data_IF_861936216934
#
_entry.id   IF_861936216934
#
_cell.length_a   1.000
_cell.length_b   1.000
_cell.length_c   1.000
_cell.angle_alpha   90.00
_cell.angle_beta   90.00
_cell.angle_gamma   90.00
#
_symmetry.space_group_name_H-M   'P 1'
#
loop_
_entity.id
_entity.type
_entity.pdbx_description
1 polymer ?
#
# COMPACT_ATOMS: atom_id res chain seq x y z
N UNK A 1 -5.95 7.46 -0.58
CA UNK A 1 -4.37 7.84 -0.03
C UNK A 1 -4.87 9.15 0.16
N UNK A 2 -4.01 9.34 1.65
CA UNK A 2 -4.19 11.05 1.88
C UNK A 2 -3.14 12.04 1.52
N UNK A 3 -3.07 13.39 1.33
CA UNK A 3 -2.16 13.75 1.05
C UNK A 3 -0.95 13.98 1.82
N UNK A 4 -0.52 12.97 2.59
CA UNK A 4 0.73 12.82 3.50
C UNK A 4 1.35 11.68 2.77
N UNK A 5 0.76 10.74 1.95
CA UNK A 5 1.17 9.69 1.59
C UNK A 5 1.55 9.82 0.29
N UNK A 6 0.71 10.85 -0.10
CA UNK A 6 1.46 11.10 -1.91
C UNK A 6 2.39 11.79 -1.93
N UNK A 7 2.71 13.20 -0.33
CA UNK A 7 3.98 13.45 -0.61
C UNK A 7 5.00 12.70 -0.24
N UNK A 8 5.25 11.83 0.72
CA UNK A 8 6.12 10.83 1.12
C UNK A 8 6.50 10.23 -0.27
N UNK A 9 5.71 9.52 -0.99
CA UNK A 9 6.16 8.89 -2.01
C UNK A 9 6.58 9.55 -3.26
N UNK A 10 6.16 10.76 -3.46
CA UNK A 10 7.13 12.06 -4.20
C UNK A 10 8.41 11.77 -3.76
N UNK A 11 8.76 12.59 -2.58
CA UNK A 11 9.81 12.53 -1.86
C UNK A 11 10.82 11.10 -1.93
N UNK A 12 10.32 10.15 -1.55
CA UNK A 12 10.90 9.24 -1.72
C UNK A 12 11.14 8.15 -2.27
N UNK A 13 10.35 8.29 -3.46
CA UNK A 13 11.25 7.47 -4.97
C UNK A 13 11.88 8.96 -5.87
N UNK A 14 12.14 10.12 -5.55
CA UNK A 14 12.55 11.50 -6.15
C UNK A 14 11.57 11.96 -7.38
N UNK A 15 10.27 11.61 -7.40
CA UNK A 15 9.52 11.84 -7.95
C UNK A 15 9.33 13.98 -8.32
N UNK A 16 10.03 14.70 -6.99
CA UNK A 16 9.70 16.26 -7.76
C UNK A 16 9.77 16.36 -8.83
N UNK A 17 10.80 16.33 -10.10
CA UNK A 17 11.32 16.43 -11.00
C UNK A 17 10.43 16.11 -12.00
N UNK A 18 8.98 15.63 -11.81
CA UNK A 18 8.14 15.03 -12.88
C UNK A 18 7.17 16.35 -12.93
N UNK A 19 6.46 15.96 -14.32
CA UNK A 19 4.91 16.60 -14.59
C UNK A 19 3.67 16.34 -13.09
N UNK A 20 3.10 17.09 -12.78
CA UNK A 20 2.35 17.22 -12.31
C UNK A 20 1.38 15.54 -12.81
N UNK A 21 0.96 15.18 -13.94
CA UNK A 21 0.29 14.17 -14.63
C UNK A 21 1.04 12.82 -14.68
N UNK A 22 2.46 12.96 -14.43
CA UNK A 22 3.36 11.89 -14.41
C UNK A 22 3.38 11.79 -12.74
N UNK A 23 3.58 12.16 -11.78
CA UNK A 23 3.23 12.00 -10.22
C UNK A 23 2.64 11.53 -10.02
N UNK A 24 1.09 11.96 -10.70
CA UNK A 24 0.03 11.46 -10.09
C UNK A 24 0.28 10.06 -10.74
N UNK A 25 0.18 9.85 -12.16
CA UNK A 25 0.11 8.21 -12.62
C UNK A 25 1.24 7.50 -11.64
N UNK A 26 2.58 8.04 -11.17
CA UNK A 26 3.25 7.23 -10.59
C UNK A 26 2.94 6.85 -8.98
N UNK A 27 2.57 7.72 -8.45
CA UNK A 27 2.18 7.96 -7.16
C UNK A 27 0.96 6.54 -6.89
N UNK A 28 -0.29 6.78 -8.07
CA UNK A 28 -1.50 5.19 -8.09
C UNK A 28 -0.21 3.68 -8.50
N UNK A 29 0.51 4.19 -9.32
CA UNK A 29 1.20 2.77 -9.57
C UNK A 29 1.88 2.55 -8.24
N UNK A 30 3.21 3.28 -7.96
CA UNK A 30 3.76 2.80 -6.46
C UNK A 30 2.38 2.57 -5.18
N UNK A 31 1.61 3.28 -5.10
CA UNK A 31 0.42 2.79 -4.32
C UNK A 31 -0.10 1.62 -4.32
N UNK A 32 -0.22 1.13 -5.33
CA UNK A 32 -1.35 -0.02 -5.58
C UNK A 32 -0.36 -1.05 -5.60
N UNK A 33 0.92 -1.43 -6.17
CA UNK A 33 1.99 -2.32 -5.91
C UNK A 33 2.75 -1.94 -3.99
N UNK A 34 2.30 -1.06 -3.51
CA UNK A 34 2.48 -1.18 -1.80
C UNK A 34 1.11 -1.70 -1.13
N UNK A 35 0.01 -1.60 -1.76
CA UNK A 35 -1.11 -2.45 -1.10
C UNK A 35 -0.94 -3.92 -1.98
N UNK A 36 -1.00 -4.13 -2.43
CA UNK A 36 -0.67 -5.66 -3.10
C UNK A 36 0.32 -6.39 -2.14
N UNK A 37 1.54 -5.40 -1.83
CA UNK A 37 2.76 -6.36 -1.23
C UNK A 37 2.29 -6.07 0.37
N UNK A 38 1.53 -5.44 0.63
CA UNK A 38 0.97 -5.22 2.08
C UNK A 38 -0.31 -6.28 2.74
N UNK A 39 -1.16 -6.34 1.55
CA UNK A 39 -2.71 -7.40 1.49
C UNK A 39 -1.66 -8.33 1.25
N UNK A 40 -0.68 -9.27 1.00
CA UNK A 40 -0.37 -10.19 0.97
C UNK A 40 0.52 -10.67 2.21
N UNK A 41 1.51 -9.77 3.07
CA UNK A 41 2.21 -10.04 3.52
C UNK A 41 0.93 -9.95 5.21
N UNK A 42 -0.03 -9.56 4.88
CA UNK A 42 -0.75 -9.37 6.02
C UNK A 42 -1.84 -10.62 6.11
N UNK A 43 -2.48 -11.23 4.51
CA UNK A 43 -3.01 -12.76 4.59
C UNK A 43 -2.21 -13.79 5.08
N UNK A 44 -0.74 -13.57 5.36
CA UNK A 44 0.17 -14.61 6.34
C UNK A 44 0.56 -14.28 7.53
N UNK A 45 0.04 -13.64 8.18
CA UNK A 45 -0.55 -13.70 9.67
C UNK A 45 -2.13 -13.61 9.90
N UNK A 46 -3.03 -13.62 9.33
CA UNK A 46 -4.25 -13.82 9.56
C UNK A 46 -4.22 -15.24 9.93
N UNK A 47 -5.39 -15.76 11.19
CA UNK A 47 -5.85 -16.85 11.33
C UNK A 47 -7.30 -16.97 10.71
N UNK A 48 -7.66 -17.97 10.67
CA UNK A 48 -9.20 -18.64 10.03
C UNK A 48 -10.19 -17.71 10.19
N UNK A 49 -10.33 -17.41 11.47
CA UNK A 49 -11.32 -16.06 11.80
C UNK A 49 -11.47 -15.11 11.17
N UNK A 50 -9.93 -14.31 10.95
CA UNK A 50 -9.37 -13.14 10.48
C UNK A 50 -9.87 -13.35 9.10
N UNK A 51 -9.14 -14.51 8.46
CA UNK A 51 -9.38 -14.61 6.76
C UNK A 51 -11.07 -14.94 6.39
N UNK A 52 -11.77 -15.70 6.85
CA UNK A 52 -13.30 -15.08 6.45
C UNK A 52 -13.86 -13.87 6.71
N UNK A 53 -13.25 -13.16 7.62
CA UNK A 53 -13.78 -11.88 7.49
C UNK A 53 -13.07 -11.12 6.79
N UNK A 54 -12.04 -10.98 6.47
CA UNK A 54 -11.56 -10.25 5.26
C UNK A 54 -11.55 -10.76 3.64
N UNK A 55 -12.50 -11.96 3.41
CA UNK A 55 -12.94 -12.63 2.14
C UNK A 55 -14.52 -11.99 2.03
N UNK A 56 -14.83 -11.89 3.23
CA UNK A 56 -16.09 -11.13 3.45
C UNK A 56 -15.89 -9.39 3.27
N UNK A 57 -15.12 -8.95 3.80
CA UNK A 57 -14.89 -7.48 3.16
C UNK A 57 -14.28 -7.04 1.76
N UNK A 58 -13.33 -7.98 1.09
CA UNK A 58 -13.02 -7.73 -0.14
C UNK A 58 -14.13 -7.80 -0.81
N UNK A 59 -14.66 -8.73 -1.02
CA UNK A 59 -16.25 -9.31 -1.52
C UNK A 59 -17.46 -7.87 -1.52
N UNK A 60 -17.13 -7.58 -0.45
CA UNK A 60 -18.11 -6.14 -0.17
C UNK A 60 -16.99 -4.85 -0.60
N UNK A 61 -15.74 -4.74 -0.30
CA UNK A 61 -15.52 -3.34 -0.93
C UNK A 61 -15.42 -3.19 -2.30
N UNK A 62 -15.56 -3.61 -3.36
CA UNK A 62 -15.53 -3.39 -4.51
C UNK A 62 -14.01 -2.86 -5.38
N UNK A 63 -13.78 -1.29 -5.48
CA UNK A 63 -12.81 -0.38 -5.73
C UNK A 63 -12.41 0.43 -4.84
N UNK A 64 -13.19 0.34 -3.37
CA UNK A 64 -12.78 0.69 -2.22
C UNK A 64 -11.63 0.29 -1.09
N UNK A 65 -10.28 0.34 -1.90
CA UNK A 65 -9.29 0.05 -1.23
C UNK A 65 -9.06 0.96 0.55
N UNK A 66 -9.68 1.85 0.64
CA UNK A 66 -9.85 2.59 2.27
C UNK A 66 -10.23 0.81 3.32
N UNK A 67 -11.87 0.37 2.61
CA UNK A 67 -12.35 -0.21 3.41
C UNK A 67 -11.44 -1.64 3.71
N UNK A 68 -10.71 -2.24 2.83
CA UNK A 68 -9.60 -2.90 2.73
C UNK A 68 -8.55 -2.42 3.87
N UNK A 69 -8.28 -1.70 3.52
CA UNK A 69 -6.86 -1.06 4.37
C UNK A 69 -7.37 -0.76 5.62
N UNK A 70 -8.33 -0.25 6.28
CA UNK A 70 -9.09 -0.05 7.04
C UNK A 70 -8.91 -1.39 8.12
N UNK A 71 -9.48 -2.39 7.67
CA UNK A 71 -9.80 -3.68 7.89
C UNK A 71 -8.51 -4.62 8.25
N UNK A 72 -7.44 -4.35 7.47
CA UNK A 72 -5.81 -5.03 8.11
C UNK A 72 -5.23 -4.10 8.92
N UNK A 73 -5.90 -2.90 9.09
CA UNK A 73 -4.94 -2.15 10.74
C UNK A 73 -5.65 -2.57 11.63
N UNK A 74 -7.01 -2.87 11.24
CA UNK A 74 -7.85 -3.12 12.92
C UNK A 74 -7.58 -4.52 13.35
N UNK A 75 -7.62 -5.48 12.34
CA UNK A 75 -7.15 -7.03 12.58
C UNK A 75 -5.83 -7.21 12.37
N UNK A 76 -4.93 -7.02 11.60
CA UNK A 76 -3.68 -7.73 11.51
C UNK A 76 -3.05 -6.93 12.67
N UNK A 77 -2.28 -7.69 13.64
CA UNK A 77 -0.99 -7.15 14.54
C UNK A 77 -0.13 -6.70 14.10
N UNK A 78 0.59 -5.52 13.97
CA UNK A 78 1.99 -4.72 13.13
C UNK A 78 1.43 -4.70 12.32
N UNK A 79 -0.04 -4.01 11.69
CA UNK A 79 0.37 -3.63 10.21
C UNK A 79 1.07 -2.60 10.07
N UNK A 80 0.83 -1.31 10.84
CA UNK A 80 1.37 0.21 10.13
C UNK A 80 3.36 -0.18 10.43
N UNK A 81 3.69 -1.57 10.68
CA UNK A 81 4.97 -1.87 10.81
C UNK A 81 5.51 -2.67 9.45
N UNK A 82 4.61 -3.43 8.78
CA UNK A 82 4.04 -4.09 7.99
C UNK A 82 4.24 -3.45 6.19
N UNK A 83 2.92 -1.80 6.88
CA UNK A 83 3.54 -0.87 5.66
C UNK A 83 4.91 -0.46 5.45
N UNK A 84 5.27 0.13 6.37
CA UNK A 84 6.85 0.70 6.38
C UNK A 84 7.84 0.15 5.98
N UNK A 85 7.90 -1.53 6.23
CA UNK A 85 8.88 -2.38 5.34
C UNK A 85 8.35 -2.35 4.21
N UNK A 86 7.33 -2.90 3.78
CA UNK A 86 6.84 -3.05 2.18
C UNK A 86 7.05 -1.96 1.83
N UNK A 87 7.17 -0.58 2.49
CA UNK A 87 7.50 0.88 1.28
C UNK A 87 8.95 0.77 1.34
N UNK A 88 10.07 0.52 2.35
CA UNK A 88 11.30 0.29 2.44
C UNK A 88 11.71 -0.52 1.43
N UNK A 89 10.94 -1.87 1.04
CA UNK A 89 11.34 -3.02 0.24
C UNK A 89 10.91 -2.12 -1.34
N UNK A 90 10.15 -1.64 -1.68
CA UNK A 90 9.42 -1.28 -2.54
C UNK A 90 10.90 0.16 -3.36
N UNK A 91 10.80 0.79 -2.35
CA UNK A 91 11.80 1.96 -2.72
C UNK A 91 13.20 1.25 -3.42
N UNK A 92 14.00 0.37 -2.45
CA UNK A 92 14.69 -0.46 -2.73
C UNK A 92 15.19 -0.84 -4.05
N UNK A 93 13.69 -2.17 -4.59
CA UNK A 93 13.47 -2.70 -5.94
C UNK A 93 13.32 -1.31 -6.81
N UNK A 94 12.77 -0.31 -6.67
CA UNK A 94 12.86 0.76 -7.45
C UNK A 94 13.67 1.33 -7.90
N UNK A 95 15.15 1.43 -6.95
CA UNK A 95 15.81 2.10 -6.61
C UNK A 95 17.11 2.01 -7.94
N UNK A 96 16.97 2.58 -9.23
CA UNK A 96 17.70 2.40 -10.32
C UNK A 96 16.31 2.23 -11.69
N UNK A 97 15.09 2.40 -11.29
CA UNK A 97 14.64 2.60 -11.99
C UNK A 97 13.88 3.65 -12.43
N UNK A 98 13.72 4.92 -11.37
CA UNK A 98 13.25 5.99 -12.02
C UNK A 98 14.18 7.12 -11.32
N UNK A 99 15.49 6.98 -11.37
CA UNK A 99 17.05 7.59 -11.52
C UNK A 99 17.34 7.86 -12.67
#
# INVERSE_FOLDING_TARGET
MNDEFNKKIIKDFGLDGMSSREQERMIEKIGNLLFESVVERAVDLMNEEVMNDFDGTVGSAGSDYQKVISFLKSRVPGFDKIVSEEMSRLKRATSGIFA
#
